data_IF_735945243890
#
_entry.id   IF_735945243890
#
_cell.length_a   1.000
_cell.length_b   1.000
_cell.length_c   1.000
_cell.angle_alpha   90.00
_cell.angle_beta   90.00
_cell.angle_gamma   90.00
#
_symmetry.space_group_name_H-M   'P 1'
#
loop_
_entity.id
_entity.type
_entity.pdbx_description
1 polymer ?
#
# COMPACT_ATOMS: atom_id res chain seq x y z
N UNK A 1 -5.39 -26.29 -21.39
CA UNK A 1 -6.06 -26.26 -20.36
C UNK A 1 -6.74 -25.67 -19.85
N UNK A 2 -8.09 -24.82 -19.39
CA UNK A 2 -8.08 -23.89 -18.52
C UNK A 2 -8.97 -24.90 -17.17
N UNK A 3 -8.96 -24.05 -16.29
CA UNK A 3 -9.12 -24.64 -14.97
C UNK A 3 -10.29 -23.62 -14.23
N UNK A 4 -11.68 -23.70 -13.50
CA UNK A 4 -12.48 -23.83 -13.32
C UNK A 4 -12.12 -22.76 -11.40
N UNK A 5 -12.42 -21.70 -11.19
CA UNK A 5 -12.38 -21.32 -10.07
C UNK A 5 -13.89 -20.88 -9.36
N UNK A 6 -14.48 -21.79 -8.17
CA UNK A 6 -15.14 -20.48 -7.41
C UNK A 6 -14.56 -20.40 -6.32
N UNK A 7 -15.06 -18.98 -6.02
CA UNK A 7 -14.72 -17.98 -4.88
C UNK A 7 -16.35 -18.25 -3.61
N UNK A 8 -15.57 -18.70 -2.77
CA UNK A 8 -16.74 -18.45 -1.37
C UNK A 8 -16.51 -17.22 -0.47
N UNK A 9 -17.55 -16.71 -0.05
CA UNK A 9 -18.78 -17.34 0.12
C UNK A 9 -19.68 -16.83 -1.17
N UNK A 10 -19.44 -16.17 -1.91
CA UNK A 10 -20.46 -15.11 -2.75
C UNK A 10 -20.54 -16.66 -4.13
N UNK A 11 -19.87 -17.71 -4.03
CA UNK A 11 -20.50 -18.68 -5.33
C UNK A 11 -20.03 -18.19 -6.46
N UNK A 12 -19.44 -16.93 -6.72
CA UNK A 12 -19.08 -16.43 -8.50
C UNK A 12 -17.81 -17.31 -8.62
N UNK A 13 -17.90 -17.41 -10.20
CA UNK A 13 -16.66 -18.17 -10.82
C UNK A 13 -16.21 -17.76 -11.69
N UNK A 14 -14.87 -17.90 -12.07
CA UNK A 14 -13.97 -17.37 -13.72
C UNK A 14 -13.06 -18.45 -13.59
N UNK A 15 -12.76 -18.56 -15.03
CA UNK A 15 -11.45 -19.72 -15.61
C UNK A 15 -10.44 -18.82 -15.65
N UNK A 16 -9.18 -19.75 -15.40
CA UNK A 16 -8.13 -19.34 -15.10
C UNK A 16 -7.11 -20.23 -16.01
N UNK A 17 -5.84 -19.81 -16.79
CA UNK A 17 -5.06 -20.40 -17.61
C UNK A 17 -4.04 -20.48 -16.74
N UNK A 18 -3.41 -22.04 -16.97
CA UNK A 18 -2.09 -22.54 -16.15
C UNK A 18 -0.70 -21.46 -16.01
N UNK A 19 -1.03 -20.30 -17.03
CA UNK A 19 0.30 -19.10 -16.74
C UNK A 19 -0.62 -18.21 -15.92
N UNK A 20 -1.54 -18.03 -15.70
CA UNK A 20 -1.81 -17.01 -14.56
C UNK A 20 -2.36 -17.12 -13.01
N UNK A 21 -2.14 -16.30 -12.15
CA UNK A 21 -2.18 -16.23 -11.03
C UNK A 21 -3.65 -15.69 -10.36
N UNK A 22 -4.40 -16.67 -9.41
CA UNK A 22 -5.64 -16.47 -8.84
C UNK A 22 -6.30 -15.15 -9.43
N UNK A 23 -5.42 -14.09 -8.72
CA UNK A 23 -5.63 -12.60 -8.77
C UNK A 23 -5.43 -12.30 -9.94
N UNK A 24 -4.82 -12.13 -10.64
CA UNK A 24 -5.06 -12.27 -12.67
C UNK A 24 -6.10 -12.66 -12.80
N UNK A 25 -6.51 -13.56 -12.74
CA UNK A 25 -7.80 -14.51 -13.08
C UNK A 25 -9.15 -13.65 -12.89
N UNK A 26 -8.83 -13.71 -11.73
CA UNK A 26 -10.16 -12.53 -10.90
C UNK A 26 -10.14 -11.61 -11.22
N UNK A 27 -9.54 -10.82 -11.15
CA UNK A 27 -9.17 -9.32 -11.84
C UNK A 27 -9.40 -9.01 -13.05
N UNK A 28 -9.00 -10.14 -14.27
CA UNK A 28 -9.76 -10.50 -15.50
C UNK A 28 -11.35 -10.62 -15.51
N UNK A 29 -11.64 -11.35 -14.59
CA UNK A 29 -13.50 -11.21 -14.49
C UNK A 29 -13.61 -10.55 -13.66
N UNK A 30 -13.57 -9.54 -13.04
CA UNK A 30 -13.90 -8.27 -12.77
C UNK A 30 -14.61 -8.77 -11.44
N UNK A 31 -14.16 -9.98 -10.50
CA UNK A 31 -13.67 -9.95 -9.34
C UNK A 31 -12.65 -9.70 -8.52
N UNK A 32 -13.47 -8.95 -7.83
CA UNK A 32 -12.36 -8.37 -7.21
C UNK A 32 -12.03 -9.15 -5.43
N UNK A 33 -10.86 -9.98 -5.26
CA UNK A 33 -10.08 -10.55 -4.30
C UNK A 33 -8.88 -9.34 -3.61
N UNK A 34 -8.98 -9.15 -2.31
CA UNK A 34 -8.14 -8.25 -1.76
C UNK A 34 -6.45 -8.94 -2.25
N UNK A 35 -6.07 -7.46 -2.55
CA UNK A 35 -5.02 -7.36 -3.07
C UNK A 35 -4.47 -5.96 -2.36
N UNK A 36 -2.72 -6.39 -2.36
CA UNK A 36 -1.50 -4.51 -2.31
C UNK A 36 -0.46 -5.30 -3.44
N UNK A 37 0.83 -5.87 -2.82
CA UNK A 37 1.99 -6.03 -3.26
C UNK A 37 2.27 -6.32 -4.62
N UNK A 38 1.18 -7.61 -4.64
CA UNK A 38 1.26 -8.45 -6.08
C UNK A 38 2.50 -8.99 -6.46
N UNK A 39 3.12 -9.23 -5.24
CA UNK A 39 4.25 -9.74 -5.20
C UNK A 39 4.72 -11.03 -4.47
N UNK A 40 3.84 -10.95 -3.72
CA UNK A 40 3.84 -12.36 -2.27
C UNK A 40 5.03 -11.45 -1.00
N UNK A 41 4.69 -10.56 -0.74
CA UNK A 41 5.19 -9.77 0.44
C UNK A 41 4.40 -9.41 1.33
N UNK A 42 3.13 -9.06 1.07
CA UNK A 42 2.04 -8.07 1.97
C UNK A 42 1.32 -8.95 2.80
N UNK A 43 0.97 -10.04 2.12
CA UNK A 43 -0.27 -11.31 2.67
C UNK A 43 -1.83 -10.57 2.53
N UNK A 44 -2.14 -9.21 1.84
CA UNK A 44 -3.53 -8.55 1.51
C UNK A 44 -4.12 -9.56 0.88
N UNK A 45 -3.89 -10.53 0.31
CA UNK A 45 -4.27 -11.61 -1.16
C UNK A 45 -4.58 -13.00 -0.84
N UNK A 46 -4.29 -13.32 0.93
CA UNK A 46 -3.90 -14.14 1.43
C UNK A 46 -5.64 -14.91 1.47
N UNK A 47 -5.61 -15.87 0.79
CA UNK A 47 -6.97 -16.87 0.78
C UNK A 47 -6.80 -18.54 1.27
N UNK A 48 -7.73 -18.95 1.81
CA UNK A 48 -7.81 -20.31 1.59
C UNK A 48 -8.19 -21.47 0.29
N UNK A 49 -7.88 -22.69 0.37
CA UNK A 49 -7.81 -23.35 -0.54
C UNK A 49 -8.40 -23.94 -0.39
N UNK A 50 -10.01 -24.24 -0.73
CA UNK A 50 -11.23 -25.47 -0.25
C UNK A 50 -11.26 -26.54 -1.19
N UNK A 51 -10.77 -26.41 -1.94
CA UNK A 51 -10.82 -27.54 -2.85
C UNK A 51 -9.50 -27.29 -4.11
N UNK A 52 -8.91 -28.36 -4.55
CA UNK A 52 -8.41 -28.40 -5.44
C UNK A 52 -6.81 -28.15 -5.22
N UNK A 53 -5.20 -27.91 -5.69
CA UNK A 53 -4.49 -27.75 -5.82
C UNK A 53 -3.48 -26.52 -6.33
N UNK A 54 -2.69 -26.02 -5.89
CA UNK A 54 -2.17 -24.72 -6.86
C UNK A 54 -0.77 -24.76 -6.67
N UNK A 55 0.27 -24.54 -7.50
CA UNK A 55 1.66 -23.91 -7.03
C UNK A 55 2.10 -22.39 -6.93
N UNK A 56 2.39 -22.43 -5.89
CA UNK A 56 2.97 -21.13 -5.23
C UNK A 56 4.63 -20.98 -5.34
N UNK A 57 4.79 -19.85 -5.64
CA UNK A 57 6.86 -19.77 -5.69
C UNK A 57 6.73 -18.39 -5.51
N UNK A 58 8.14 -17.97 -5.04
CA UNK A 58 8.62 -16.56 -5.08
C UNK A 58 7.44 -15.72 -3.91
N UNK A 59 7.36 -16.23 -2.64
CA UNK A 59 6.83 -15.49 -1.95
C UNK A 59 7.54 -14.81 -0.86
N UNK A 60 7.08 -14.24 0.43
CA UNK A 60 8.41 -13.88 1.53
C UNK A 60 7.58 -15.43 2.26
N UNK A 61 8.25 -16.19 2.96
CA UNK A 61 7.38 -17.31 4.19
C UNK A 61 7.53 -16.86 5.74
N UNK A 62 7.77 -15.24 5.65
CA UNK A 62 7.16 -14.44 6.63
C UNK A 62 5.32 -14.11 6.81
N UNK A 63 4.99 -14.23 5.07
CA UNK A 63 3.65 -13.82 5.00
C UNK A 63 3.35 -15.16 4.82
N UNK A 64 3.33 -15.96 4.43
CA UNK A 64 2.54 -17.44 4.37
C UNK A 64 3.57 -18.39 4.53
N UNK A 65 3.85 -18.80 6.26
CA UNK A 65 3.94 -19.79 6.61
C UNK A 65 4.09 -21.22 6.05
N UNK A 66 5.00 -22.25 6.39
CA UNK A 66 5.04 -23.58 5.56
C UNK A 66 3.66 -23.91 6.63
N UNK A 67 3.15 -23.55 7.79
CA UNK A 67 1.82 -24.67 8.44
C UNK A 67 0.88 -24.05 7.85
N UNK A 68 0.62 -22.32 7.55
CA UNK A 68 -0.55 -22.13 6.82
C UNK A 68 -0.84 -22.55 5.47
N UNK A 69 0.42 -22.82 5.19
CA UNK A 69 0.48 -23.64 3.70
C UNK A 69 -0.06 -24.94 3.75
N UNK A 70 0.16 -26.20 4.74
CA UNK A 70 -0.20 -27.29 4.73
C UNK A 70 -1.84 -27.52 5.45
N UNK A 71 -2.23 -26.37 6.05
CA UNK A 71 -3.51 -25.71 6.60
C UNK A 71 -4.18 -25.21 5.23
N UNK A 72 -4.03 -24.83 4.14
CA UNK A 72 -4.53 -25.18 2.71
C UNK A 72 -4.70 -23.10 2.47
N UNK A 73 -3.58 -22.69 3.08
CA UNK A 73 -3.71 -21.16 2.88
C UNK A 73 -2.71 -20.51 1.42
N UNK A 74 -2.87 -19.60 0.47
CA UNK A 74 -2.28 -19.62 -0.45
C UNK A 74 -2.14 -18.15 -0.45
N UNK A 75 -1.38 -17.71 -1.80
CA UNK A 75 -1.15 -15.88 -2.01
C UNK A 75 -1.46 -16.20 -3.04
N UNK A 76 -2.77 -15.70 -3.79
CA UNK A 76 -3.38 -15.59 -4.88
C UNK A 76 -2.65 -14.70 -5.85
N UNK A 77 -2.26 -13.59 -5.77
CA UNK A 77 -1.30 -12.95 -6.57
C UNK A 77 0.43 -13.73 -7.09
N UNK A 78 0.12 -15.02 -6.33
CA UNK A 78 0.84 -15.93 -6.29
C UNK A 78 1.35 -17.52 -6.96
N UNK A 79 -0.18 -17.66 -6.66
CA UNK A 79 -0.83 -18.73 -6.84
C UNK A 79 -1.31 -19.35 -8.29
N UNK A 80 -0.15 -20.65 -8.87
CA UNK A 80 -1.13 -20.75 -9.78
C UNK A 80 -2.05 -22.06 -9.99
N UNK A 81 -3.16 -22.58 -10.15
CA UNK A 81 -3.96 -23.48 -10.51
C UNK A 81 -3.27 -24.66 -11.51
N UNK A 82 -3.60 -26.14 -10.58
CA UNK A 82 -2.84 -26.76 -11.49
C UNK A 82 -4.48 -27.92 -11.64
N UNK A 83 -5.41 -27.58 -11.32
CA UNK A 83 -6.89 -28.07 -11.14
C UNK A 83 -7.75 -27.20 -10.79
N UNK A 84 -8.87 -27.20 -11.03
CA UNK A 84 -10.63 -26.64 -10.67
C UNK A 84 -10.40 -26.41 -9.10
N UNK A 85 -10.31 -25.23 -8.77
CA UNK A 85 -10.06 -24.86 -7.17
C UNK A 85 -11.68 -24.66 -6.48
N UNK A 86 -11.88 -24.18 -5.45
CA UNK A 86 -12.80 -24.15 -4.22
C UNK A 86 -11.92 -22.86 -3.58
N UNK A 87 -12.09 -21.62 -3.54
CA UNK A 87 -11.27 -20.46 -3.27
C UNK A 87 -11.86 -19.95 -1.99
N UNK A 88 -11.67 -19.84 -0.62
CA UNK A 88 -12.39 -18.84 0.39
C UNK A 88 -11.55 -18.24 0.44
N UNK A 89 -12.00 -16.61 0.36
CA UNK A 89 -11.85 -15.33 0.07
C UNK A 89 -12.59 -14.07 0.62
N UNK A 90 -12.38 -12.74 0.95
CA UNK A 90 -13.32 -12.41 1.06
C UNK A 90 -13.31 -11.67 -0.33
N UNK A 91 -14.24 -11.10 -1.30
CA UNK A 91 -14.38 -9.85 -1.79
C UNK A 91 -14.49 -8.29 -1.30
N UNK A 92 -13.78 -8.27 -2.44
CA UNK A 92 -13.55 -6.30 -2.22
C UNK A 92 -14.88 -5.71 -3.16
N UNK A 93 -15.46 -4.96 -2.83
CA UNK A 93 -16.87 -3.98 -3.80
C UNK A 93 -15.48 -2.83 -4.75
N UNK A 94 -15.64 -3.29 -5.45
CA UNK A 94 -15.21 -2.22 -6.47
C UNK A 94 -15.82 -1.83 -7.67
N UNK A 95 -16.20 -0.79 -7.21
CA UNK A 95 -16.86 -0.31 -8.75
C UNK A 95 -16.88 -0.44 -10.01
N UNK A 96 -17.26 -0.84 -11.13
CA UNK A 96 -16.91 -0.85 -12.49
C UNK A 96 -16.07 0.25 -13.30
N UNK A 97 -16.55 1.80 -12.41
CA UNK A 97 -15.63 3.02 -12.90
C UNK A 97 -14.64 2.97 -12.21
N UNK A 98 -14.00 2.39 -11.28
CA UNK A 98 -12.78 2.61 -10.78
C UNK A 98 -11.88 0.78 -10.89
N UNK A 99 -12.06 0.23 -12.12
CA UNK A 99 -11.28 -0.37 -12.76
C UNK A 99 -9.85 0.13 -12.96
N UNK A 100 -8.96 -0.72 -13.05
CA UNK A 100 -7.57 -0.17 -13.39
C UNK A 100 -7.60 0.14 -14.89
N UNK A 101 -7.03 1.13 -15.37
CA UNK A 101 -6.73 1.94 -16.83
C UNK A 101 -5.39 2.27 -17.10
N UNK A 102 -5.12 1.93 -18.23
CA UNK A 102 -3.97 2.31 -18.22
C UNK A 102 -4.18 4.43 -19.17
N UNK A 103 -3.33 4.65 -18.70
CA UNK A 103 -3.04 6.35 -18.91
C UNK A 103 -2.03 7.08 -19.43
N UNK A 104 -1.41 8.42 -20.44
CA UNK A 104 -0.54 8.45 -20.62
C UNK A 104 -0.31 9.74 -19.89
N UNK A 105 0.45 10.19 -18.91
CA UNK A 105 0.58 10.83 -17.97
C UNK A 105 1.85 11.78 -18.20
N UNK A 106 1.46 13.04 -18.12
CA UNK A 106 3.02 14.17 -18.18
C UNK A 106 3.67 14.13 -16.78
N UNK A 107 4.53 14.99 -16.44
CA UNK A 107 5.47 14.94 -15.46
C UNK A 107 5.48 17.01 -15.66
N UNK A 108 4.49 17.44 -14.40
CA UNK A 108 4.58 18.52 -14.00
C UNK A 108 5.91 19.07 -12.99
N UNK A 109 5.84 18.72 -12.30
CA UNK A 109 6.57 18.76 -11.41
C UNK A 109 8.04 17.75 -10.54
N UNK A 110 9.17 18.16 -10.35
CA UNK A 110 9.78 17.57 -9.91
C UNK A 110 10.48 18.48 -8.65
N UNK A 111 9.99 17.95 -7.52
CA UNK A 111 10.88 18.69 -6.23
C UNK A 111 11.52 17.90 -5.22
N UNK A 112 12.79 18.31 -4.93
CA UNK A 112 13.49 17.04 -4.08
C UNK A 112 13.05 17.80 -2.90
N UNK A 113 12.27 16.53 -1.91
CA UNK A 113 11.67 17.30 -0.75
C UNK A 113 13.11 17.30 0.74
N UNK A 114 13.91 16.49 0.64
CA UNK A 114 15.11 15.43 1.17
C UNK A 114 16.09 15.36 0.10
N UNK A 115 17.28 14.62 0.60
CA UNK A 115 18.20 13.82 -0.06
C UNK A 115 17.47 12.81 -0.80
N UNK A 116 16.85 12.08 -0.31
CA UNK A 116 16.49 10.62 -0.64
C UNK A 116 14.85 10.94 -1.09
N UNK A 117 14.24 11.97 -1.06
CA UNK A 117 12.46 11.84 -1.44
C UNK A 117 12.63 13.16 -2.70
N UNK A 118 11.69 12.82 -3.57
CA UNK A 118 11.23 13.41 -4.53
C UNK A 118 9.68 13.20 -4.80
N UNK A 119 9.25 14.92 -5.12
CA UNK A 119 7.69 14.97 -5.07
C UNK A 119 7.41 14.82 -6.63
N UNK A 120 6.88 13.82 -6.98
CA UNK A 120 6.36 14.37 -8.52
C UNK A 120 4.75 14.99 -8.87
N UNK A 121 4.19 15.50 -9.47
CA UNK A 121 3.46 15.87 -9.92
C UNK A 121 2.99 15.24 -11.02
N UNK A 122 1.69 14.49 -11.10
CA UNK A 122 1.68 14.11 -12.78
C UNK A 122 0.49 14.11 -13.33
N UNK A 123 0.22 14.93 -14.35
CA UNK A 123 -0.99 15.58 -14.88
C UNK A 123 -1.54 14.35 -16.15
N UNK A 124 -3.00 14.17 -16.26
CA UNK A 124 -3.35 13.51 -17.20
C UNK A 124 -3.86 14.22 -18.46
N UNK A 125 -4.04 13.68 -19.37
CA UNK A 125 -4.28 14.41 -20.60
C UNK A 125 -5.58 15.48 -20.89
N UNK A 126 -5.82 16.27 -21.23
CA UNK A 126 -6.86 17.26 -21.35
C UNK A 126 -7.40 17.32 -20.03
N UNK A 127 -8.68 17.46 -19.63
CA UNK A 127 -9.56 17.85 -18.26
C UNK A 127 -9.80 16.18 -17.90
N UNK A 128 -8.95 15.02 -18.29
CA UNK A 128 -9.26 13.79 -17.68
C UNK A 128 -9.11 13.79 -16.14
N UNK A 129 -9.74 13.12 -15.20
CA UNK A 129 -9.22 13.13 -13.85
C UNK A 129 -9.34 11.69 -13.41
N UNK A 130 -8.29 11.41 -12.42
CA UNK A 130 -8.23 10.06 -12.44
C UNK A 130 -9.06 9.72 -11.05
N UNK A 131 -10.30 9.06 -11.35
CA UNK A 131 -11.48 8.51 -9.95
C UNK A 131 -10.43 7.49 -9.35
N UNK A 132 -9.86 7.46 -8.01
CA UNK A 132 -9.61 6.99 -7.42
C UNK A 132 -9.73 6.80 -5.57
N UNK A 133 -9.53 6.15 -4.77
CA UNK A 133 -10.10 6.18 -3.35
C UNK A 133 -8.58 6.49 -2.86
N UNK A 134 -8.68 7.35 -1.89
CA UNK A 134 -7.07 7.95 -1.28
C UNK A 134 -6.89 6.75 -0.30
N UNK A 135 -5.38 6.70 -0.84
CA UNK A 135 -4.57 5.39 -0.32
C UNK A 135 -3.64 4.50 -1.89
N UNK A 136 -4.95 4.47 -2.14
CA UNK A 136 -4.50 3.85 -3.77
C UNK A 136 -3.50 4.32 -4.10
N UNK A 137 -2.41 3.41 -5.16
CA UNK A 137 -1.16 3.72 -5.70
C UNK A 137 -1.34 3.31 -7.69
N UNK A 138 -0.65 4.03 -8.20
CA UNK A 138 -0.25 4.04 -9.74
C UNK A 138 0.76 2.73 -9.86
N UNK A 139 0.82 2.41 -10.94
CA UNK A 139 1.99 1.66 -11.75
C UNK A 139 2.48 2.04 -12.79
N UNK A 140 3.86 2.54 -12.78
CA UNK A 140 4.58 3.47 -13.96
C UNK A 140 4.76 1.84 -15.33
N UNK A 141 4.40 1.84 -16.24
CA UNK A 141 4.59 0.72 -17.03
C UNK A 141 6.15 1.19 -18.32
N UNK A 142 6.79 0.42 -17.55
CA UNK A 142 7.95 0.51 -18.41
C UNK A 142 8.43 -0.19 -19.80
N UNK A 143 9.36 0.25 -20.46
CA UNK A 143 9.39 -0.38 -21.93
C UNK A 143 10.46 -1.25 -21.86
N UNK A 144 10.55 -2.12 -21.10
CA UNK A 144 10.92 -3.41 -20.90
C UNK A 144 9.96 -4.32 -20.32
N UNK A 145 8.71 -3.80 -19.74
CA UNK A 145 7.65 -4.94 -19.49
C UNK A 145 7.47 -4.39 -18.06
N UNK A 146 8.27 -4.02 -17.37
CA UNK A 146 8.65 -3.51 -15.65
C UNK A 146 7.59 -2.96 -15.25
N UNK A 147 7.27 -2.75 -14.31
CA UNK A 147 6.31 -2.03 -13.15
C UNK A 147 7.01 -1.89 -11.98
N UNK A 148 6.76 0.13 -12.03
CA UNK A 148 7.04 0.44 -10.77
C UNK A 148 5.99 1.22 -10.22
N UNK A 149 5.50 0.62 -8.88
CA UNK A 149 4.41 1.05 -8.01
C UNK A 149 4.49 2.04 -7.21
N UNK A 150 3.64 3.30 -7.18
CA UNK A 150 4.14 4.43 -6.52
C UNK A 150 2.61 4.71 -6.11
N UNK A 151 2.33 5.04 -4.23
CA UNK A 151 1.26 5.63 -3.85
C UNK A 151 1.20 7.00 -4.06
N UNK A 152 -0.57 6.99 -4.58
CA UNK A 152 -0.78 8.60 -4.30
C UNK A 152 -0.81 9.00 -3.37
N UNK A 153 -0.44 10.42 -3.12
CA UNK A 153 0.05 11.35 -2.21
C UNK A 153 -1.49 12.12 -1.85
N UNK A 154 -1.57 12.37 -3.24
CA UNK A 154 -2.65 13.62 -3.32
C UNK A 154 -4.08 13.20 -2.86
N UNK A 155 -4.97 14.12 -2.79
CA UNK A 155 -6.44 14.10 -2.60
C UNK A 155 -7.10 13.30 -4.00
N UNK A 156 -7.87 12.52 -4.02
CA UNK A 156 -8.72 12.50 -5.16
C UNK A 156 -9.24 13.29 -5.60
N UNK A 157 -9.31 14.68 -5.08
CA UNK A 157 -9.94 15.65 -5.55
C UNK A 157 -8.77 16.80 -6.22
N UNK A 158 -8.30 16.58 -6.13
CA UNK A 158 -6.65 17.64 -6.45
C UNK A 158 -6.70 17.33 -8.51
N UNK A 159 -6.31 17.66 -8.81
CA UNK A 159 -6.06 17.99 -10.14
C UNK A 159 -5.01 17.55 -10.82
N UNK A 160 -3.82 17.02 -9.55
CA UNK A 160 -2.60 16.31 -10.13
C UNK A 160 -2.64 15.23 -9.13
N UNK A 161 -1.94 14.62 -9.49
CA UNK A 161 -1.25 13.07 -8.86
C UNK A 161 0.19 13.25 -8.44
N UNK A 162 -0.22 13.60 -7.21
CA UNK A 162 1.06 13.27 -6.19
C UNK A 162 1.86 12.31 -5.86
N UNK A 163 2.95 11.80 -6.53
CA UNK A 163 3.96 11.02 -5.65
C UNK A 163 4.92 11.47 -4.50
N UNK A 164 5.30 10.23 -3.99
CA UNK A 164 6.56 10.42 -3.22
C UNK A 164 7.72 9.29 -3.46
N UNK A 165 8.39 9.49 -4.67
CA UNK A 165 9.44 9.08 -4.69
C UNK A 165 10.52 8.54 -3.87
N UNK A 166 11.00 7.32 -3.18
CA UNK A 166 12.66 7.34 -2.52
C UNK A 166 13.65 7.01 -3.29
N UNK A 167 14.40 7.68 -3.16
CA UNK A 167 15.92 7.18 -3.80
C UNK A 167 16.21 5.50 -3.30
N UNK A 168 16.69 4.88 -4.12
CA UNK A 168 16.87 3.59 -4.10
C UNK A 168 18.62 3.34 -4.70
N UNK A 169 19.03 2.83 -3.72
CA UNK A 169 20.33 2.14 -4.36
C UNK A 169 20.56 1.41 -5.20
N UNK A 170 20.82 1.46 -5.83
CA UNK A 170 20.92 0.62 -7.48
C UNK A 170 19.95 0.77 -8.51
N UNK A 171 18.93 1.38 -7.61
CA UNK A 171 17.11 1.39 -8.49
C UNK A 171 16.72 2.18 -9.62
N UNK A 172 17.33 1.73 -10.90
CA UNK A 172 17.41 2.15 -12.12
C UNK A 172 16.23 3.05 -12.10
N UNK A 173 15.13 2.85 -12.02
CA UNK A 173 14.16 3.81 -12.12
C UNK A 173 13.92 5.03 -11.23
N UNK A 174 14.03 4.98 -10.09
CA UNK A 174 14.38 6.00 -9.20
C UNK A 174 15.81 6.93 -9.03
N UNK A 175 16.73 6.33 -9.64
CA UNK A 175 18.04 6.75 -9.85
C UNK A 175 17.94 7.86 -11.40
N UNK A 176 16.89 7.28 -12.12
CA UNK A 176 16.67 8.37 -13.45
C UNK A 176 15.46 9.65 -13.19
N UNK A 177 14.62 9.05 -11.83
CA UNK A 177 13.83 10.24 -11.48
C UNK A 177 14.74 11.24 -10.92
N UNK A 178 15.76 10.93 -10.28
CA UNK A 178 16.40 12.37 -9.36
C UNK A 178 17.52 12.72 -10.20
N UNK A 179 17.80 12.20 -11.21
CA UNK A 179 19.35 12.81 -11.99
C UNK A 179 18.79 13.24 -13.69
N UNK A 180 17.93 12.53 -14.48
CA UNK A 180 17.69 12.58 -15.88
C UNK A 180 16.40 12.96 -16.19
N UNK A 181 15.45 12.58 -15.42
CA UNK A 181 13.94 12.35 -15.60
C UNK A 181 13.66 14.28 -15.89
N UNK A 182 12.45 14.68 -16.85
CA UNK A 182 12.45 16.18 -17.07
C UNK A 182 11.23 16.17 -16.75
N UNK A 183 11.14 17.76 -16.05
CA UNK A 183 9.21 18.10 -16.57
C UNK A 183 8.94 18.06 -17.81
N UNK A 184 7.59 17.88 -18.43
CA UNK A 184 7.09 17.56 -19.12
C UNK A 184 7.25 15.98 -19.88
N UNK A 185 7.99 15.38 -19.29
CA UNK A 185 7.91 14.25 -20.16
C UNK A 185 7.14 13.54 -19.76
N UNK A 186 6.45 12.14 -20.82
CA UNK A 186 5.04 11.46 -21.15
C UNK A 186 5.47 10.17 -20.38
N UNK A 187 4.81 9.59 -19.87
CA UNK A 187 4.62 8.73 -19.27
C UNK A 187 3.74 7.43 -19.36
N UNK A 188 3.52 5.82 -19.40
CA UNK A 188 2.52 5.58 -18.92
C UNK A 188 2.50 4.96 -17.88
N UNK A 189 1.06 5.44 -16.87
CA UNK A 189 0.73 4.54 -15.59
C UNK A 189 -0.56 3.55 -16.34
N UNK A 190 -0.72 2.53 -14.95
CA UNK A 190 -1.96 2.00 -14.93
C UNK A 190 -2.04 2.23 -13.70
N UNK A 191 -3.38 2.48 -13.18
CA UNK A 191 -4.07 3.34 -11.74
C UNK A 191 -5.80 3.18 -12.20
N UNK A 192 -6.48 3.08 -11.17
CA UNK A 192 -6.01 2.96 -9.87
C UNK A 192 -5.58 1.75 -9.17
N UNK A 193 -4.75 1.85 -8.17
CA UNK A 193 -4.84 0.15 -7.83
C UNK A 193 -4.97 -0.06 -6.51
N UNK A 194 -4.97 -1.04 -5.95
CA UNK A 194 -4.89 -1.38 -4.10
C UNK A 194 -5.71 -1.44 -3.57
N UNK A 195 -5.71 -1.65 -1.99
CA UNK A 195 -6.81 -2.12 -1.63
C UNK A 195 -6.72 -1.00 0.04
N UNK A 196 -5.31 -0.61 -0.23
CA UNK A 196 -5.06 0.43 1.10
C UNK A 196 -6.08 1.56 0.96
N UNK A 197 -7.43 1.51 1.38
CA UNK A 197 -7.65 3.35 1.58
C UNK A 197 -9.05 2.65 2.91
N UNK A 198 -9.36 3.96 3.48
CA UNK A 198 -10.08 4.42 4.70
C UNK A 198 -11.39 3.05 4.61
N UNK A 199 -11.26 2.34 5.57
CA UNK A 199 -12.66 1.69 5.86
C UNK A 199 -13.91 2.36 6.49
N UNK A 200 -15.16 2.38 5.87
CA UNK A 200 -16.50 3.01 7.34
C UNK A 200 -15.44 2.80 8.61
N UNK A 201 -15.76 3.27 9.47
CA UNK A 201 -16.04 2.84 10.67
C UNK A 201 -15.98 3.92 11.65
N UNK A 202 -16.77 4.30 13.03
CA UNK A 202 -16.25 5.20 13.99
C UNK A 202 -15.28 5.21 14.74
N UNK A 203 -14.43 3.95 14.72
CA UNK A 203 -13.48 3.89 15.14
C UNK A 203 -11.93 4.52 15.91
N UNK A 204 -11.34 4.88 16.37
CA UNK A 204 -9.58 5.83 16.04
C UNK A 204 -9.32 4.72 15.23
N UNK A 205 -8.13 6.27 14.33
CA UNK A 205 -7.02 5.49 13.54
C UNK A 205 -5.72 5.66 13.91
N UNK A 206 -5.17 4.51 13.96
CA UNK A 206 -3.76 4.09 14.15
C UNK A 206 -3.21 4.21 12.97
N UNK A 207 -2.34 5.43 12.50
CA UNK A 207 -1.60 5.24 11.37
C UNK A 207 -0.45 4.93 11.65
N UNK A 208 0.55 4.08 10.89
CA UNK A 208 1.82 3.89 11.21
C UNK A 208 2.76 3.98 9.35
N UNK A 209 3.22 4.63 9.86
CA UNK A 209 4.11 4.96 8.17
C UNK A 209 5.79 5.34 8.24
N UNK A 210 6.30 4.17 7.86
CA UNK A 210 7.65 4.43 7.60
C UNK A 210 7.97 4.33 6.25
N UNK A 211 9.08 5.75 6.54
CA UNK A 211 9.74 6.32 5.68
C UNK A 211 8.23 7.00 3.97
N UNK A 212 8.17 6.83 3.02
CA UNK A 212 7.49 6.83 2.01
C UNK A 212 6.17 6.28 1.73
N UNK A 213 6.13 5.44 2.91
CA UNK A 213 5.03 5.04 3.74
C UNK A 213 3.28 6.20 4.40
N UNK A 214 4.46 7.26 4.21
CA UNK A 214 3.71 8.45 4.39
C UNK A 214 3.23 8.87 3.16
N UNK A 215 3.03 8.53 2.09
CA UNK A 215 2.33 8.87 1.19
C UNK A 215 0.83 8.38 0.62
N UNK A 216 0.48 7.28 1.26
CA UNK A 216 -1.10 7.03 0.57
C UNK A 216 -1.64 7.51 2.36
N UNK A 217 -1.08 7.49 3.08
CA UNK A 217 -1.34 8.12 4.56
C UNK A 217 -1.90 9.70 4.30
N UNK A 218 -1.16 10.49 3.72
CA UNK A 218 -1.32 12.02 3.82
C UNK A 218 -2.40 12.08 2.79
N UNK A 219 -2.43 10.93 1.82
CA UNK A 219 -3.93 10.81 0.70
C UNK A 219 -5.02 10.82 1.84
N UNK A 220 -5.27 9.82 2.38
CA UNK A 220 -6.41 9.19 3.85
C UNK A 220 -6.79 10.53 4.28
N UNK A 221 -5.48 11.09 4.64
CA UNK A 221 -5.96 12.41 5.94
C UNK A 221 -6.46 13.59 4.92
N UNK A 222 -5.70 13.76 4.15
CA UNK A 222 -6.72 15.26 3.47
C UNK A 222 -7.71 14.92 2.72
N UNK A 223 -8.43 13.54 2.62
CA UNK A 223 -9.43 12.82 1.75
C UNK A 223 -10.42 12.87 3.16
N UNK A 224 -10.37 12.62 4.29
CA UNK A 224 -10.74 12.60 5.43
C UNK A 224 -10.77 14.41 5.69
N UNK A 225 -10.21 14.94 5.71
CA UNK A 225 -10.26 16.22 6.17
C UNK A 225 -11.29 17.15 4.90
N UNK A 226 -11.42 16.72 4.16
CA UNK A 226 -12.27 17.37 2.57
C UNK A 226 -13.98 16.72 3.20
N UNK A 227 -13.75 15.46 3.42
CA UNK A 227 -15.08 14.69 3.76
C UNK A 227 -15.73 14.88 5.15
N UNK A 228 -15.38 15.67 5.53
CA UNK A 228 -15.26 16.10 7.00
C UNK A 228 -15.52 14.93 7.80
N UNK A 229 -14.59 13.59 7.69
CA UNK A 229 -14.72 12.51 8.57
C UNK A 229 -14.51 12.94 9.93
N UNK A 230 -14.56 12.60 11.36
CA UNK A 230 -14.37 13.00 12.47
C UNK A 230 -14.28 11.24 13.13
N UNK A 231 -12.90 11.51 13.30
CA UNK A 231 -12.81 10.35 13.97
C UNK A 231 -11.22 10.58 14.52
N UNK A 232 -11.02 10.13 15.42
CA UNK A 232 -9.46 10.28 16.59
C UNK A 232 -8.33 9.61 15.40
N UNK A 233 -7.38 10.43 15.00
CA UNK A 233 -6.25 10.61 14.61
C UNK A 233 -5.33 10.29 15.33
N UNK A 234 -4.49 8.85 15.45
CA UNK A 234 -2.73 9.39 16.00
C UNK A 234 -1.53 8.82 14.62
N UNK A 235 -0.92 9.67 14.34
CA UNK A 235 -0.19 9.36 13.22
C UNK A 235 0.91 9.65 13.40
N UNK A 236 1.94 7.68 13.79
CA UNK A 236 3.12 7.26 14.29
C UNK A 236 3.87 7.93 12.80
N UNK A 237 4.71 8.49 12.35
CA UNK A 237 6.06 8.27 11.53
C UNK A 237 7.35 8.02 11.81
N UNK A 238 8.01 6.71 11.34
CA UNK A 238 9.00 6.40 11.76
C UNK A 238 9.69 6.60 10.16
N UNK A 239 11.05 6.84 10.53
CA UNK A 239 12.20 7.16 10.05
C UNK A 239 13.50 6.78 10.52
N UNK A 240 14.72 6.78 9.93
CA UNK A 240 16.27 6.00 10.58
C UNK A 240 16.58 7.60 11.24
N UNK A 241 16.66 8.89 10.22
CA UNK A 241 17.36 9.95 10.93
C UNK A 241 16.41 11.11 10.97
N UNK A 242 16.06 11.95 11.85
CA UNK A 242 15.25 12.82 11.90
C UNK A 242 14.67 14.05 10.48
N UNK A 243 16.16 14.21 9.76
CA UNK A 243 15.97 14.69 8.78
C UNK A 243 15.47 14.25 7.35
N UNK A 244 14.96 13.26 7.55
CA UNK A 244 14.45 11.90 7.14
C UNK A 244 12.65 12.28 6.98
N UNK A 245 12.55 13.02 7.94
CA UNK A 245 11.06 13.63 7.63
C UNK A 245 10.44 14.39 7.49
N UNK A 246 10.63 14.08 6.13
CA UNK A 246 10.19 15.47 4.84
C UNK A 246 8.16 15.54 5.11
N UNK A 247 8.51 17.01 4.54
CA UNK A 247 6.80 17.19 5.15
C UNK A 247 6.33 17.31 7.08
N UNK A 248 7.67 17.16 7.83
CA UNK A 248 7.08 17.17 9.37
C UNK A 248 6.13 18.17 9.45
N UNK A 249 6.58 19.47 9.19
CA UNK A 249 5.75 20.86 9.28
C UNK A 249 3.98 20.79 9.33
N UNK A 250 3.96 20.01 7.87
CA UNK A 250 2.97 20.04 7.17
C UNK A 250 2.15 19.07 8.39
N UNK A 251 2.27 17.80 9.18
CA UNK A 251 1.86 17.06 10.21
C UNK A 251 1.42 17.75 11.61
N UNK A 252 2.70 18.98 11.76
CA UNK A 252 2.70 19.65 12.50
C UNK A 252 0.79 20.95 12.53
N UNK A 253 1.04 21.22 11.38
CA UNK A 253 0.28 22.06 10.86
C UNK A 253 -1.72 21.16 11.11
N UNK A 254 -1.29 19.47 10.81
CA UNK A 254 -2.58 19.12 10.95
C UNK A 254 -3.22 19.07 12.49
N UNK A 255 -1.62 18.39 13.38
CA UNK A 255 -2.19 18.73 14.58
C UNK A 255 -2.91 20.20 15.64
N UNK A 256 -2.43 21.32 14.75
CA UNK A 256 -3.18 22.31 15.01
C UNK A 256 -4.63 22.45 14.14
N UNK A 257 -5.07 22.12 13.25
CA UNK A 257 -6.12 22.15 12.47
C UNK A 257 -7.32 21.03 12.33
N UNK A 258 -6.58 19.85 12.86
CA UNK A 258 -7.56 18.50 12.56
C UNK A 258 -7.92 18.29 14.11
N UNK A 259 -9.54 18.42 14.50
CA UNK A 259 -9.70 18.18 15.68
C UNK A 259 -9.25 16.64 15.99
N UNK A 260 -9.32 15.94 17.15
CA UNK A 260 -8.49 14.48 17.69
C UNK A 260 -7.55 14.12 16.89
N UNK A 261 -6.53 15.01 16.68
CA UNK A 261 -5.28 14.51 15.48
C UNK A 261 -3.55 14.79 16.66
N UNK A 262 -3.54 13.80 16.92
CA UNK A 262 -2.09 13.69 17.64
C UNK A 262 -1.27 13.02 16.54
N UNK A 263 0.02 13.95 16.52
CA UNK A 263 0.80 13.63 15.74
C UNK A 263 2.24 12.93 16.03
N UNK A 264 3.00 11.78 16.20
CA UNK A 264 4.24 11.23 16.87
C UNK A 264 5.48 11.25 16.12
N UNK A 265 6.02 11.47 15.86
CA UNK A 265 7.83 11.53 15.06
C UNK A 265 8.48 10.96 15.93
N UNK A 266 9.15 9.32 15.29
CA UNK A 266 9.91 8.65 15.64
C UNK A 266 10.80 8.53 14.71
N UNK A 267 12.30 8.51 15.37
CA UNK A 267 13.75 8.13 14.80
C UNK A 267 14.33 7.38 15.30
N UNK A 268 15.27 6.67 14.25
CA UNK A 268 15.62 5.21 15.01
C UNK A 268 16.76 5.71 15.50
N UNK A 269 17.80 6.86 15.41
CA UNK A 269 18.79 7.72 15.75
C UNK A 269 18.20 9.16 16.52
N UNK A 270 19.10 9.28 17.56
CA UNK A 270 18.88 10.48 18.26
C UNK A 270 19.01 11.69 17.17
N UNK A 271 18.41 12.56 17.63
CA UNK A 271 18.98 14.32 16.69
C UNK A 271 18.76 15.20 17.75
N UNK A 272 19.78 16.21 17.47
CA UNK A 272 20.09 17.21 18.11
C UNK A 272 19.10 18.16 17.68
N UNK A 273 18.16 18.02 16.37
CA UNK A 273 17.50 19.36 16.14
C UNK A 273 15.82 19.43 16.52
N UNK A 274 15.78 18.72 17.83
CA UNK A 274 14.26 18.28 17.72
C UNK A 274 13.88 17.06 19.59
N UNK A 275 13.99 18.12 20.04
CA UNK A 275 13.84 17.63 21.96
C UNK A 275 12.84 16.64 21.89
N UNK A 276 11.83 16.73 21.70
CA UNK A 276 10.53 15.86 21.59
C UNK A 276 10.48 14.18 20.29
N UNK A 277 11.34 14.15 20.08
CA UNK A 277 11.50 12.73 19.17
C UNK A 277 11.85 11.60 20.22
N UNK A 278 10.96 10.84 19.54
CA UNK A 278 10.74 9.26 20.15
C UNK A 278 12.38 8.40 19.53
N UNK A 279 12.73 7.60 20.37
CA UNK A 279 13.77 7.03 19.68
C UNK A 279 13.97 5.35 20.17
N UNK A 280 13.90 5.11 18.76
CA UNK A 280 13.46 3.60 18.38
C UNK A 280 12.42 3.15 17.53
N UNK A 281 12.18 1.83 17.45
CA UNK A 281 11.25 1.26 16.21
C UNK A 281 9.82 2.34 16.75
N UNK A 282 8.91 2.62 15.52
CA UNK A 282 8.05 3.29 15.45
C UNK A 282 6.43 2.35 16.10
N UNK A 283 6.38 1.30 15.49
CA UNK A 283 5.16 0.53 15.66
C UNK A 283 5.53 0.27 16.98
N UNK A 284 6.41 -0.05 17.53
CA UNK A 284 6.54 -0.30 19.59
C UNK A 284 5.98 0.47 20.51
N UNK A 285 6.24 2.10 20.02
CA UNK A 285 5.94 3.79 20.52
C UNK A 285 4.08 3.27 20.35
N UNK A 286 3.66 3.10 18.79
CA UNK A 286 2.38 2.85 18.98
C UNK A 286 1.71 2.24 19.55
N UNK A 287 2.20 0.48 19.99
CA UNK A 287 1.82 -0.26 20.81
C UNK A 287 1.33 0.30 22.43
N UNK A 288 3.15 0.93 22.49
CA UNK A 288 3.30 1.34 24.10
C UNK A 288 2.06 2.06 24.06
N UNK A 289 1.64 3.35 23.58
CA UNK A 289 0.49 4.21 23.80
C UNK A 289 -0.82 3.66 24.38
N UNK A 290 -0.96 3.16 23.46
CA UNK A 290 -2.62 2.42 23.14
C UNK A 290 -2.54 1.23 24.27
N UNK A 291 -4.06 1.20 25.16
CA UNK A 291 -4.86 0.84 26.12
C UNK A 291 -5.64 -0.63 25.56
N UNK A 292 -6.17 0.27 24.48
CA UNK A 292 -7.47 -0.63 23.84
C UNK A 292 -7.43 -0.70 22.39
N UNK A 293 -6.91 -2.53 21.91
CA UNK A 293 -6.67 -2.84 20.79
C UNK A 293 -8.04 -2.95 20.15
N UNK A 294 -8.76 -3.66 20.49
CA UNK A 294 -10.09 -4.33 20.35
C UNK A 294 -10.89 -3.01 19.44
N UNK A 295 -11.00 -1.84 19.72
CA UNK A 295 -11.30 -0.95 19.45
C UNK A 295 -11.07 0.03 18.24
N UNK A 296 -10.10 -0.26 17.61
CA UNK A 296 -9.14 0.67 16.75
C UNK A 296 -8.81 -0.01 15.29
N UNK A 297 -8.70 1.11 13.91
CA UNK A 297 -8.18 0.58 13.68
C UNK A 297 -7.15 0.73 13.18
N UNK A 298 -6.20 -0.07 12.48
CA UNK A 298 -4.31 -0.50 12.18
C UNK A 298 -4.38 0.36 10.68
N UNK A 299 -3.72 1.29 10.54
CA UNK A 299 -3.36 1.66 8.87
C UNK A 299 -1.59 1.46 9.31
N UNK A 300 -1.18 0.50 8.14
CA UNK A 300 0.74 0.39 8.34
C UNK A 300 1.04 0.39 6.80
N UNK A 301 1.96 1.04 6.63
CA UNK A 301 2.36 1.50 5.70
C UNK A 301 4.22 1.94 5.60
N UNK A 302 5.00 1.04 4.90
CA UNK A 302 6.23 0.98 4.64
C UNK A 302 7.28 -0.11 4.14
N UNK A 303 8.18 -0.50 4.68
CA UNK A 303 9.10 -1.46 4.50
C UNK A 303 8.38 -2.76 4.97
N UNK A 304 8.68 -4.02 4.37
CA UNK A 304 8.22 -5.44 4.91
C UNK A 304 8.07 -5.30 5.90
N UNK A 305 9.17 -5.93 6.69
CA UNK A 305 9.89 -5.44 7.69
C UNK A 305 8.75 -4.95 9.25
N UNK A 306 8.96 -3.38 8.42
CA UNK A 306 8.04 -2.74 9.19
C UNK A 306 6.24 -2.81 9.48
N UNK A 307 5.85 -3.36 8.35
CA UNK A 307 4.62 -4.08 8.16
C UNK A 307 4.11 -5.42 8.79
N UNK A 308 5.39 -6.51 8.88
CA UNK A 308 5.48 -7.61 9.59
C UNK A 308 5.20 -7.06 10.69
N UNK A 309 6.40 -6.88 11.51
CA UNK A 309 6.73 -6.25 12.50
C UNK A 309 5.35 -5.64 13.77
N UNK A 310 4.64 -4.63 13.16
CA UNK A 310 3.57 -4.08 13.24
C UNK A 310 2.28 -5.34 13.07
N UNK A 311 2.26 -5.95 12.28
CA UNK A 311 1.05 -6.88 11.92
C UNK A 311 1.11 -7.75 13.29
N UNK A 312 2.36 -8.88 13.39
CA UNK A 312 2.48 -9.67 14.14
C UNK A 312 2.11 -9.16 16.11
N UNK A 313 2.72 -8.33 16.29
CA UNK A 313 2.86 -7.20 17.65
C UNK A 313 1.52 -6.93 17.98
N UNK A 314 0.75 -6.60 16.81
CA UNK A 314 -0.67 -6.28 17.60
C UNK A 314 -1.47 -6.98 17.42
N UNK A 315 -1.71 -7.74 16.38
CA UNK A 315 -2.76 -8.81 16.26
C UNK A 315 -2.39 -9.80 18.11
N UNK A 316 -1.02 -10.03 18.02
CA UNK A 316 -0.43 -10.92 19.59
C UNK A 316 -1.29 -10.39 20.32
N UNK A 317 -1.03 -8.70 20.69
CA UNK A 317 -1.86 -7.87 21.92
C UNK A 317 -3.15 -8.20 21.84
N UNK A 318 -4.39 -8.78 20.78
CA UNK A 318 -5.81 -8.55 20.95
C UNK A 318 -6.62 -7.75 19.80
N UNK A 319 -5.06 -6.53 18.63
CA UNK A 319 -6.26 -6.39 17.91
C UNK A 319 -6.74 -7.65 16.81
N UNK A 320 -7.71 -7.24 16.42
CA UNK A 320 -8.39 -8.12 15.39
C UNK A 320 -8.01 -8.36 14.02
N UNK A 321 -7.48 -9.01 13.27
CA UNK A 321 -6.61 -8.97 11.92
C UNK A 321 -7.08 -8.41 11.13
N UNK A 322 -8.77 -8.38 11.04
CA UNK A 322 -9.56 -7.64 10.22
C UNK A 322 -9.39 -6.04 10.21
N UNK A 323 -8.80 -5.63 11.62
CA UNK A 323 -8.84 -3.88 11.57
C UNK A 323 -7.55 -4.02 11.33
N UNK A 324 -6.57 -4.61 10.85
CA UNK A 324 -5.39 -4.14 10.38
C UNK A 324 -4.91 -3.93 9.10
N UNK A 325 -4.55 -3.00 8.30
CA UNK A 325 -4.70 -2.62 6.92
C UNK A 325 -3.15 -2.45 6.98
N UNK A 326 -3.17 -2.96 5.54
CA UNK A 326 -1.37 -2.58 5.48
C UNK A 326 -1.12 -2.99 3.91
N UNK A 327 -0.04 -1.76 3.47
CA UNK A 327 0.73 -1.44 2.24
C UNK A 327 2.17 -1.99 2.65
N UNK A 328 2.44 -2.57 1.96
CA UNK A 328 3.84 -3.11 2.20
C UNK A 328 4.69 -3.00 0.82
N UNK A 329 6.28 -1.60 0.95
CA UNK A 329 6.66 -1.62 0.00
C UNK A 329 7.88 -2.59 -0.29
N UNK A 330 7.80 -3.10 -1.68
CA UNK A 330 8.68 -4.41 -1.77
C UNK A 330 9.36 -3.03 -2.77
N UNK A 331 10.56 -3.96 -3.25
CA UNK A 331 11.56 -3.03 -4.61
C UNK A 331 11.34 -4.41 -5.43
N UNK A 332 11.31 -4.00 -6.62
CA UNK A 332 11.24 -4.74 -7.58
C UNK A 332 12.68 -5.63 -7.73
N UNK A 333 12.82 -7.14 -7.89
CA UNK A 333 13.96 -7.88 -7.69
C UNK A 333 14.95 -7.10 -8.82
N UNK A 334 16.18 -6.97 -7.99
CA UNK A 334 17.29 -6.70 -9.20
C UNK A 334 17.15 -7.60 -10.26
N UNK A 335 17.36 -7.65 -11.48
CA UNK A 335 17.77 -8.31 -12.60
C UNK A 335 18.66 -8.62 -12.37
N UNK A 336 19.05 -9.99 -12.03
CA UNK A 336 20.00 -10.66 -11.90
C UNK A 336 21.31 -11.03 -13.34
N UNK A 337 22.21 -10.12 -13.53
CA UNK A 337 22.51 -9.75 -14.72
C UNK A 337 23.21 -11.34 -14.93
#
# INVERSE_FOLDING_TARGET
MSYNVKILPSGKTFLIRPSQTILEAAISAGINIPYGCQNGSCGACKAKVINGNVVIDNYQRTVLSDVEKKDGFTLCCKALATEDLVVQTREAEIAPENAPKIFPVRVESLVKLNNEVMKMLLKLPGNEVLKFKAGQYIEFLMEDGSRRAFSIASSPYDDLIELHLRLIEGGKFTHHVFEEMKVKSIHKIEAPIGQFYLRESVKPIIFIAGGTGFAPIKSIIEDMCIKKIKRPIFLYRGVREFSNLYMHNLCLDWEKSIDEFTYIPVSENKSEDCDDLRIGLVHKFALEDLEDLENIQVYCCGAPGLVEAAFNEFTSKGLPEEEFFADAFTFAPQANN
#
